data_IF_408517878732
#
_entry.id   IF_408517878732
#
_cell.length_a   1.000
_cell.length_b   1.000
_cell.length_c   1.000
_cell.angle_alpha   90.00
_cell.angle_beta   90.00
_cell.angle_gamma   90.00
#
_symmetry.space_group_name_H-M   'P 1'
#
loop_
_entity.id
_entity.type
_entity.pdbx_description
1 polymer ?
#
# COMPACT_ATOMS: atom_id res chain seq x y z
N UNK A 1 40.63 8.89 34.22
CA UNK A 1 39.28 9.22 33.39
C UNK A 1 37.85 9.00 33.31
N UNK A 2 37.46 10.43 33.14
CA UNK A 2 36.28 11.07 33.80
C UNK A 2 35.02 10.59 32.51
N UNK A 3 34.30 10.68 33.71
CA UNK A 3 32.57 10.28 33.55
C UNK A 3 31.73 11.31 32.15
N UNK A 4 32.71 12.15 31.88
CA UNK A 4 32.29 13.35 31.37
C UNK A 4 32.28 13.18 29.72
N UNK A 5 32.78 11.95 29.33
CA UNK A 5 33.07 11.93 27.72
C UNK A 5 31.99 11.01 27.25
N UNK A 6 31.48 10.74 28.19
CA UNK A 6 30.64 9.03 27.94
C UNK A 6 29.03 9.68 27.95
N UNK A 7 28.99 11.20 28.53
CA UNK A 7 27.35 11.74 27.90
C UNK A 7 27.75 12.27 27.18
N UNK A 8 28.80 12.90 26.08
CA UNK A 8 29.04 13.44 25.03
C UNK A 8 28.79 12.69 23.82
N UNK A 9 29.47 11.28 24.27
CA UNK A 9 29.06 10.75 22.73
C UNK A 9 27.74 9.60 22.48
N UNK A 10 27.30 9.77 24.00
CA UNK A 10 25.49 9.19 23.90
C UNK A 10 24.79 10.09 23.23
N UNK A 11 24.67 11.89 23.48
CA UNK A 11 24.16 12.60 23.10
C UNK A 11 24.34 12.99 21.41
N UNK A 12 25.78 12.95 21.06
CA UNK A 12 25.91 13.09 19.17
C UNK A 12 25.09 12.13 18.66
N UNK A 13 25.04 10.57 19.34
CA UNK A 13 24.35 9.64 18.46
C UNK A 13 22.62 9.68 18.81
N UNK A 14 21.94 10.11 19.67
CA UNK A 14 21.02 10.34 19.73
C UNK A 14 20.64 11.40 18.97
N UNK A 15 21.32 12.66 18.47
CA UNK A 15 21.16 13.55 17.74
C UNK A 15 21.32 13.48 16.87
N UNK A 16 22.30 12.54 15.92
CA UNK A 16 22.52 11.86 14.43
C UNK A 16 21.30 11.03 14.15
N UNK A 17 20.30 10.13 14.86
CA UNK A 17 19.25 9.67 15.18
C UNK A 17 18.55 10.22 14.63
N UNK A 18 18.08 11.16 15.84
CA UNK A 18 17.08 12.29 15.43
C UNK A 18 17.48 13.15 14.08
N UNK A 19 18.23 13.41 13.82
CA UNK A 19 18.22 14.49 12.02
C UNK A 19 18.23 13.15 11.10
N UNK A 20 18.28 12.02 11.29
CA UNK A 20 17.92 10.90 10.13
C UNK A 20 16.32 10.63 10.44
N UNK A 21 15.70 10.74 11.49
CA UNK A 21 14.40 10.26 11.46
C UNK A 21 13.71 11.35 11.35
N UNK A 22 13.77 12.47 10.56
CA UNK A 22 13.20 13.62 9.82
C UNK A 22 13.34 13.94 8.77
N UNK A 23 12.43 12.98 7.79
CA UNK A 23 12.54 12.76 6.40
C UNK A 23 11.39 14.21 5.96
N UNK A 24 11.78 15.00 5.41
CA UNK A 24 11.18 15.95 4.66
C UNK A 24 10.38 16.85 5.85
N UNK A 25 11.13 17.37 7.23
CA UNK A 25 10.65 18.44 7.81
C UNK A 25 9.35 17.30 9.15
N UNK A 26 8.99 16.51 8.53
CA UNK A 26 8.10 15.16 10.05
C UNK A 26 9.27 14.20 10.50
N UNK A 27 8.76 13.91 11.74
CA UNK A 27 9.19 12.58 12.50
C UNK A 27 8.66 11.28 11.66
N UNK A 28 9.20 10.08 12.24
CA UNK A 28 8.71 8.99 12.12
C UNK A 28 7.36 8.84 12.49
N UNK A 29 7.06 9.63 13.47
CA UNK A 29 5.43 9.26 14.53
C UNK A 29 4.51 9.79 13.78
N UNK A 30 4.97 11.03 12.97
CA UNK A 30 4.13 11.81 11.72
C UNK A 30 4.13 11.10 10.83
N UNK A 31 4.85 11.08 10.10
CA UNK A 31 4.67 9.94 8.78
C UNK A 31 4.22 8.63 9.06
N UNK A 32 3.88 7.92 10.26
CA UNK A 32 3.54 6.85 10.38
C UNK A 32 1.46 7.07 10.71
N UNK A 33 1.50 8.09 11.72
CA UNK A 33 0.12 8.86 11.34
C UNK A 33 -0.69 9.45 9.76
N UNK A 34 0.50 10.24 9.10
CA UNK A 34 0.01 10.50 7.98
C UNK A 34 -0.14 9.23 6.71
N UNK A 35 0.73 8.22 7.11
CA UNK A 35 0.64 6.49 6.08
C UNK A 35 -1.18 6.52 6.29
N UNK A 36 -1.38 6.65 7.75
CA UNK A 36 -2.75 5.89 7.70
C UNK A 36 -3.50 6.68 7.11
N UNK A 37 -3.77 7.79 8.31
CA UNK A 37 -4.82 8.83 7.75
C UNK A 37 -4.91 9.35 6.71
N UNK A 38 -4.04 9.30 5.80
CA UNK A 38 -3.97 9.44 4.00
C UNK A 38 -4.38 8.26 3.25
N UNK A 39 -4.41 7.00 4.14
CA UNK A 39 -4.64 5.94 3.04
C UNK A 39 -6.25 5.86 3.29
N UNK A 40 -6.76 6.54 4.25
CA UNK A 40 -8.71 6.60 4.40
C UNK A 40 -8.96 7.68 3.88
N UNK A 41 -7.99 8.94 3.66
CA UNK A 41 -8.64 9.49 3.07
C UNK A 41 -8.55 9.37 1.42
N UNK A 42 -7.50 8.51 0.97
CA UNK A 42 -7.61 8.34 -0.52
C UNK A 42 -8.80 7.15 -0.77
N UNK A 43 -9.05 6.09 0.46
CA UNK A 43 -9.74 5.62 0.08
C UNK A 43 -11.37 6.47 -0.24
N UNK A 44 -11.44 7.04 1.07
CA UNK A 44 -13.03 7.90 1.07
C UNK A 44 -13.02 8.88 -0.42
N UNK A 45 -11.86 9.88 -0.62
CA UNK A 45 -12.40 10.74 -1.59
C UNK A 45 -12.15 9.49 -2.86
N UNK A 46 -11.66 8.30 -3.39
CA UNK A 46 -11.66 7.65 -4.12
C UNK A 46 -13.35 6.48 -4.29
N UNK A 47 -13.67 6.58 -3.21
CA UNK A 47 -15.34 5.87 -3.01
C UNK A 47 -16.39 7.07 -3.42
N UNK A 48 -15.84 7.63 -2.13
CA UNK A 48 -17.18 9.00 -2.07
C UNK A 48 -18.86 8.27 -2.28
N UNK A 49 -18.72 7.54 -0.72
CA UNK A 49 -20.10 6.48 -0.74
C UNK A 49 -20.39 5.74 -1.80
N UNK A 50 -19.38 5.53 -2.88
CA UNK A 50 -19.63 4.33 -4.14
C UNK A 50 -19.60 5.23 -5.21
N UNK A 51 -20.18 6.21 -5.65
CA UNK A 51 -20.34 7.17 -6.25
C UNK A 51 -19.14 7.35 -7.51
N UNK A 52 -18.40 7.70 -7.04
CA UNK A 52 -17.15 7.60 -7.91
C UNK A 52 -16.43 6.58 -7.93
N UNK A 53 -16.09 5.32 -7.29
CA UNK A 53 -16.01 4.16 -7.46
C UNK A 53 -15.69 3.68 -8.86
N UNK A 54 -17.93 3.34 -9.18
CA UNK A 54 -18.51 2.38 -9.98
C UNK A 54 -18.69 3.67 -11.15
N UNK A 55 -17.85 4.66 -11.32
CA UNK A 55 -18.31 5.36 -12.56
C UNK A 55 -17.15 4.93 -13.41
N UNK A 56 -17.19 4.30 -14.64
CA UNK A 56 -16.59 4.29 -15.35
C UNK A 56 -15.55 5.15 -16.74
N UNK A 57 -15.76 5.97 -15.82
CA UNK A 57 -15.75 7.35 -16.82
C UNK A 57 -14.71 8.15 -16.71
N UNK A 58 -13.64 9.05 -16.31
CA UNK A 58 -12.62 9.65 -15.74
C UNK A 58 -12.87 11.07 -15.90
N UNK A 59 -13.39 11.54 -16.93
CA UNK A 59 -13.80 12.81 -17.33
C UNK A 59 -15.20 13.43 -16.43
N UNK A 60 -16.21 12.17 -15.85
CA UNK A 60 -17.57 12.50 -15.59
C UNK A 60 -16.96 12.70 -14.17
N UNK A 61 -15.43 12.29 -13.55
CA UNK A 61 -15.61 12.26 -11.93
C UNK A 61 -15.20 13.62 -12.01
N UNK A 62 -14.15 14.34 -13.07
CA UNK A 62 -13.37 15.46 -12.85
C UNK A 62 -14.44 16.76 -12.95
N UNK A 63 -15.24 16.24 -14.10
CA UNK A 63 -16.64 17.39 -14.27
C UNK A 63 -17.47 17.50 -13.30
N UNK A 64 -17.56 16.35 -12.04
CA UNK A 64 -17.96 16.20 -10.64
C UNK A 64 -17.50 17.14 -9.48
N UNK A 65 -16.33 16.65 -9.86
CA UNK A 65 -15.15 17.83 -8.68
C UNK A 65 -15.51 19.15 -9.02
N UNK A 66 -15.13 19.70 -10.51
CA UNK A 66 -15.51 20.76 -10.97
C UNK A 66 -16.42 21.21 -10.69
N UNK A 67 -17.89 20.98 -10.32
CA UNK A 67 -19.33 21.22 -10.52
C UNK A 67 -19.52 21.35 -9.56
N UNK A 68 -19.25 20.35 -8.25
CA UNK A 68 -19.63 20.34 -6.62
C UNK A 68 -18.73 21.01 -5.68
N UNK A 69 -17.22 20.89 -6.15
CA UNK A 69 -16.12 21.77 -5.61
C UNK A 69 -15.29 22.54 -5.96
N UNK A 70 -15.44 23.14 -7.12
CA UNK A 70 -14.56 23.83 -8.03
C UNK A 70 -13.35 22.98 -8.06
N UNK A 71 -12.77 22.64 -7.41
CA UNK A 71 -10.97 21.87 -7.41
C UNK A 71 -10.91 20.99 -5.90
N UNK A 72 -9.91 19.88 -5.84
CA UNK A 72 -9.70 19.26 -4.57
C UNK A 72 -9.66 19.82 -3.02
N UNK A 73 -9.42 21.41 -2.82
CA UNK A 73 -9.67 22.36 -2.01
C UNK A 73 -10.87 22.62 -1.31
N UNK A 74 -12.44 22.26 -2.44
CA UNK A 74 -13.62 22.06 -2.17
C UNK A 74 -13.90 21.12 -1.83
N UNK A 75 -13.27 20.29 -1.43
CA UNK A 75 -13.54 18.43 -0.86
C UNK A 75 -13.62 18.92 1.00
N UNK A 76 -14.43 18.76 1.44
CA UNK A 76 -14.20 17.92 2.65
C UNK A 76 -14.62 16.47 3.07
N UNK A 77 -14.27 15.82 3.35
CA UNK A 77 -14.59 14.15 3.74
C UNK A 77 -15.71 13.98 4.24
N UNK A 78 -16.36 15.11 4.98
CA UNK A 78 -16.99 14.62 6.30
C UNK A 78 -18.52 14.18 5.62
N UNK A 79 -18.86 13.25 6.08
CA UNK A 79 -19.76 12.42 5.92
C UNK A 79 -19.26 11.73 4.00
N UNK A 80 -18.15 11.10 4.25
CA UNK A 80 -18.03 10.26 3.18
C UNK A 80 -17.08 9.30 3.30
N UNK A 81 -17.80 8.46 3.64
CA UNK A 81 -17.80 7.01 4.08
C UNK A 81 -16.16 6.51 3.67
N UNK A 82 -15.01 5.74 4.58
CA UNK A 82 -14.29 5.19 3.77
C UNK A 82 -15.24 3.50 3.55
N UNK A 83 -14.67 3.08 2.53
CA UNK A 83 -15.10 1.44 1.99
C UNK A 83 -14.33 0.49 2.81
N UNK A 84 -14.60 -0.72 2.52
CA UNK A 84 -14.10 -1.80 2.95
C UNK A 84 -12.25 -1.94 2.57
N UNK A 85 -11.76 -1.54 2.51
CA UNK A 85 -10.45 -0.95 2.11
C UNK A 85 -9.48 -0.42 3.36
N UNK A 86 -10.38 0.92 3.75
CA UNK A 86 -9.68 1.30 5.18
C UNK A 86 -10.60 0.15 6.12
N UNK A 87 -11.81 -0.03 5.98
CA UNK A 87 -11.82 -1.44 7.24
C UNK A 87 -11.03 -2.35 7.89
N UNK A 88 -10.97 -3.06 6.59
CA UNK A 88 -9.94 -4.31 6.57
C UNK A 88 -8.89 -3.89 6.61
N UNK A 89 -8.11 -2.84 6.42
CA UNK A 89 -6.63 -2.21 6.86
C UNK A 89 -6.54 -2.15 7.98
N UNK A 90 -7.35 -1.32 8.66
CA UNK A 90 -7.33 -1.65 10.42
C UNK A 90 -7.42 -2.82 11.11
N UNK A 91 -8.58 -3.63 10.41
CA UNK A 91 -8.38 -4.87 11.20
C UNK A 91 -6.97 -5.62 11.21
N UNK A 92 -6.29 -6.01 9.77
CA UNK A 92 -4.91 -5.75 9.72
C UNK A 92 -4.30 -5.31 10.66
N UNK A 93 -4.24 -3.65 10.95
CA UNK A 93 -3.34 -3.49 12.22
C UNK A 93 -3.56 -3.78 13.66
N UNK A 94 -5.08 -3.76 13.95
CA UNK A 94 -5.37 -4.68 15.11
C UNK A 94 -4.88 -5.86 15.95
N UNK A 95 -4.75 -6.46 14.87
CA UNK A 95 -3.98 -7.98 14.98
C UNK A 95 -2.31 -7.61 15.73
N UNK A 96 -1.68 -7.06 16.19
CA UNK A 96 -0.79 -6.39 16.69
C UNK A 96 0.23 -7.64 17.69
N UNK A 97 -0.47 -8.53 18.16
CA UNK A 97 -0.09 -9.80 19.13
C UNK A 97 -0.19 -11.52 18.19
N UNK A 98 0.71 -11.58 18.75
CA UNK A 98 1.45 -13.31 18.56
C UNK A 98 0.49 -14.33 19.39
N UNK A 99 -0.14 -15.40 18.62
CA UNK A 99 -0.36 -15.39 16.95
C UNK A 99 -0.85 -14.54 16.08
N UNK A 100 0.35 -13.99 15.64
CA UNK A 100 -0.14 -12.95 14.67
C UNK A 100 -1.35 -12.86 13.30
N UNK A 101 -1.05 -14.26 12.73
CA UNK A 101 -1.85 -14.93 11.72
C UNK A 101 -3.14 -15.18 12.03
N UNK A 102 -3.27 -16.01 13.52
CA UNK A 102 -5.01 -16.54 14.34
C UNK A 102 -5.18 -14.99 14.42
N UNK A 103 -4.92 -13.73 14.36
CA UNK A 103 -5.25 -12.48 15.51
C UNK A 103 -5.98 -11.85 13.77
N UNK A 104 -4.93 -12.02 13.12
CA UNK A 104 -5.16 -11.04 11.38
C UNK A 104 -6.91 -11.89 11.31
N UNK A 105 -6.85 -13.30 11.11
CA UNK A 105 -7.69 -14.22 10.64
C UNK A 105 -9.56 -13.67 11.67
N UNK A 106 -8.61 -13.82 12.71
CA UNK A 106 -10.00 -13.45 13.98
C UNK A 106 -10.37 -11.65 13.81
N UNK A 107 -10.00 -10.74 13.57
CA UNK A 107 -10.16 -9.57 13.34
C UNK A 107 -10.83 -8.77 11.84
N UNK A 108 -10.46 -10.20 10.62
CA UNK A 108 -11.16 -9.94 9.64
C UNK A 108 -12.44 -10.33 9.48
N UNK A 109 -12.76 -11.30 10.56
CA UNK A 109 -14.05 -12.15 10.87
C UNK A 109 -15.34 -10.84 11.43
N UNK A 110 -14.14 -10.09 12.66
CA UNK A 110 -14.87 -8.96 13.17
C UNK A 110 -15.08 -7.77 12.46
N UNK A 111 -14.48 -7.50 11.34
CA UNK A 111 -14.28 -5.88 10.47
C UNK A 111 -15.51 -6.62 9.78
N UNK A 112 -15.71 -7.80 9.34
CA UNK A 112 -17.05 -7.78 8.65
C UNK A 112 -18.57 -7.54 8.72
N UNK A 113 -18.48 -7.52 10.40
CA UNK A 113 -20.04 -6.79 10.28
C UNK A 113 -19.97 -5.13 10.27
N UNK A 114 -18.82 -4.37 9.87
CA UNK A 114 -18.80 -3.26 9.22
C UNK A 114 -18.89 -3.13 7.95
N UNK A 115 -19.56 -3.75 7.11
CA UNK A 115 -19.61 -3.86 5.64
C UNK A 115 -20.30 -2.96 5.11
N UNK A 116 -21.31 -2.86 5.37
CA UNK A 116 -22.73 -1.96 5.04
C UNK A 116 -22.74 -0.90 4.10
N UNK A 117 -22.67 -0.94 3.34
CA UNK A 117 -22.35 0.24 2.17
C UNK A 117 -21.23 0.54 1.60
N UNK A 118 -19.90 -0.45 1.91
CA UNK A 118 -18.82 -0.21 1.80
C UNK A 118 -17.98 -1.09 0.73
N UNK A 119 -19.13 -1.79 -0.06
CA UNK A 119 -18.47 -2.62 -1.31
C UNK A 119 -17.78 -3.84 -1.45
N UNK A 120 -17.89 -4.61 -0.17
CA UNK A 120 -16.69 -5.60 0.01
C UNK A 120 -16.29 -6.03 -1.69
N UNK A 121 -15.45 -6.91 -2.16
CA UNK A 121 -15.28 -7.69 -2.89
C UNK A 121 -15.54 -8.98 -2.53
N UNK A 122 -16.14 -9.84 -3.63
CA UNK A 122 -16.75 -11.19 -3.60
C UNK A 122 -15.32 -12.34 -2.97
N UNK A 123 -14.01 -12.13 -3.25
CA UNK A 123 -13.07 -12.60 -2.89
C UNK A 123 -13.05 -12.86 -1.45
N UNK A 124 -12.64 -11.64 -1.08
CA UNK A 124 -12.98 -11.02 0.68
C UNK A 124 -13.89 -11.62 1.11
N UNK A 125 -15.09 -11.51 0.86
CA UNK A 125 -16.45 -12.24 1.20
C UNK A 125 -16.08 -14.09 1.29
N UNK A 126 -15.55 -14.62 0.30
CA UNK A 126 -15.20 -15.98 0.19
C UNK A 126 -14.54 -16.30 0.96
N UNK A 127 -13.00 -15.87 1.36
CA UNK A 127 -12.16 -16.03 2.51
C UNK A 127 -12.61 -15.89 3.97
N UNK A 128 -13.80 -15.04 4.23
CA UNK A 128 -13.71 -14.69 5.29
C UNK A 128 -14.85 -15.43 5.79
N UNK A 129 -16.06 -16.17 5.03
CA UNK A 129 -16.93 -17.42 5.15
C UNK A 129 -15.89 -18.43 5.33
N UNK A 130 -15.15 -18.90 4.70
CA UNK A 130 -14.03 -20.10 4.94
C UNK A 130 -13.53 -20.20 6.56
N UNK A 131 -13.43 -18.65 6.97
CA UNK A 131 -12.87 -18.16 8.47
C UNK A 131 -13.77 -18.62 9.00
N UNK A 132 -15.03 -17.99 8.88
CA UNK A 132 -16.74 -18.42 9.75
C UNK A 132 -16.70 -19.81 10.24
N UNK A 133 -16.43 -20.53 9.04
CA UNK A 133 -16.94 -22.06 8.81
C UNK A 133 -16.04 -23.03 9.70
N UNK A 134 -14.32 -22.99 9.13
CA UNK A 134 -13.56 -24.05 9.56
C UNK A 134 -13.26 -23.33 11.33
N UNK A 135 -13.21 -21.84 11.31
CA UNK A 135 -12.65 -21.25 12.75
C UNK A 135 -11.11 -20.64 12.20
N UNK A 136 -11.12 -19.68 12.45
CA UNK A 136 -9.66 -18.73 12.70
C UNK A 136 -8.58 -20.06 13.10
N UNK A 137 -7.99 -20.97 13.17
CA UNK A 137 -7.07 -21.95 14.02
C UNK A 137 -6.49 -22.40 12.52
N UNK A 138 -7.60 -22.18 11.56
CA UNK A 138 -7.25 -23.17 10.43
C UNK A 138 -7.01 -21.86 9.36
N UNK A 139 -6.67 -21.29 9.96
CA UNK A 139 -6.59 -20.15 8.22
C UNK A 139 -5.54 -20.43 7.48
N UNK A 140 -4.62 -21.36 7.67
CA UNK A 140 -3.21 -21.76 6.70
C UNK A 140 -4.25 -22.64 5.76
N UNK A 141 -5.70 -23.14 6.15
CA UNK A 141 -6.00 -23.96 5.16
C UNK A 141 -7.27 -23.76 3.78
N UNK A 142 -7.07 -22.11 3.77
CA UNK A 142 -7.54 -21.60 2.97
C UNK A 142 -6.87 -21.93 1.27
N UNK A 143 -7.75 -22.41 0.02
CA UNK A 143 -7.51 -22.98 -0.92
C UNK A 143 -6.86 -21.97 -1.60
N UNK A 144 -6.33 -22.57 -2.40
CA UNK A 144 -5.40 -21.76 -3.65
C UNK A 144 -6.58 -21.81 -4.86
N UNK A 145 -7.21 -20.23 -4.83
CA UNK A 145 -8.10 -19.92 -5.83
C UNK A 145 -7.37 -19.35 -7.23
N UNK A 146 -8.01 -19.75 -8.45
CA UNK A 146 -7.02 -19.34 -9.60
C UNK A 146 -7.62 -17.66 -10.17
N UNK A 147 -8.45 -17.55 -9.23
CA UNK A 147 -9.31 -16.42 -9.88
C UNK A 147 -9.36 -15.60 -8.02
N UNK A 148 -8.39 -15.87 -7.10
CA UNK A 148 -7.96 -15.48 -6.42
C UNK A 148 -7.35 -13.78 -6.51
N UNK A 149 -6.99 -13.63 -7.98
CA UNK A 149 -5.99 -12.21 -8.15
C UNK A 149 -6.44 -10.88 -7.33
N UNK A 150 -7.51 -10.53 -7.25
CA UNK A 150 -7.98 -9.70 -6.41
C UNK A 150 -6.80 -8.17 -5.54
N UNK A 151 -7.05 -7.38 -5.69
CA UNK A 151 -6.66 -6.23 -5.00
C UNK A 151 -6.84 -6.59 -3.21
N UNK A 152 -7.51 -7.04 -2.92
CA UNK A 152 -8.33 -7.44 -1.54
C UNK A 152 -7.40 -7.37 -0.62
N UNK A 153 -5.94 -7.97 -1.00
CA UNK A 153 -4.94 -8.52 -0.09
C UNK A 153 -3.91 -7.02 -0.41
N UNK A 154 -3.65 -6.64 -1.25
CA UNK A 154 -3.01 -5.20 -1.27
C UNK A 154 -3.30 -4.22 -0.47
N UNK A 155 -4.70 -3.50 -0.82
CA UNK A 155 -5.03 -2.44 0.06
C UNK A 155 -5.47 -2.63 1.35
N UNK A 156 -4.69 -3.82 1.77
CA UNK A 156 -5.19 -3.93 3.61
C UNK A 156 -3.87 -4.41 3.85
N UNK A 157 -2.80 -4.25 3.20
CA UNK A 157 -1.00 -4.46 3.63
C UNK A 157 -0.67 -3.22 4.15
N UNK A 158 -0.77 -2.32 3.83
CA UNK A 158 0.28 -0.90 4.50
C UNK A 158 0.93 -1.16 5.54
N UNK A 159 -0.32 -1.35 6.42
CA UNK A 159 0.16 -1.38 7.80
C UNK A 159 0.88 -2.54 8.63
N UNK A 160 1.30 -3.72 7.82
CA UNK A 160 2.03 -4.34 7.91
C UNK A 160 3.40 -4.14 8.07
N UNK A 161 3.63 -3.19 6.71
CA UNK A 161 5.43 -2.48 6.78
C UNK A 161 5.59 -1.53 7.83
N UNK A 162 4.22 -1.26 8.90
CA UNK A 162 5.14 -0.49 9.88
C UNK A 162 5.26 -1.75 10.97
N UNK A 163 4.19 -2.47 10.83
CA UNK A 163 4.07 -3.74 12.17
C UNK A 163 5.45 -4.15 12.40
N UNK A 164 6.29 -4.56 10.99
CA UNK A 164 7.15 -5.41 10.88
C UNK A 164 8.79 -4.29 11.24
N UNK A 165 8.77 -3.06 11.16
CA UNK A 165 10.10 -1.99 11.40
C UNK A 165 10.68 -2.45 10.56
N UNK A 166 12.16 -1.87 10.50
CA UNK A 166 13.28 -1.34 9.42
C UNK A 166 14.06 -2.90 9.20
N UNK A 167 14.25 -3.42 10.02
CA UNK A 167 14.80 -4.88 10.41
C UNK A 167 14.62 -6.06 9.56
N UNK A 168 13.37 -5.89 9.83
CA UNK A 168 12.26 -7.65 10.27
C UNK A 168 12.05 -7.91 8.59
N UNK A 169 13.13 -7.71 7.48
CA UNK A 169 12.35 -7.91 6.04
C UNK A 169 11.77 -9.38 5.85
N UNK A 170 12.22 -10.42 6.39
CA UNK A 170 11.59 -11.54 6.47
C UNK A 170 10.56 -11.71 7.25
N UNK A 171 10.15 -11.27 7.82
CA UNK A 171 9.03 -11.50 9.01
C UNK A 171 7.97 -10.30 7.88
N UNK A 172 8.16 -9.12 7.06
CA UNK A 172 7.12 -8.42 6.57
C UNK A 172 7.05 -9.32 5.15
N UNK A 173 7.91 -10.26 4.48
CA UNK A 173 7.78 -10.87 3.60
C UNK A 173 6.56 -12.18 3.84
N UNK A 174 6.66 -12.35 4.91
CA UNK A 174 6.14 -13.63 5.51
C UNK A 174 4.53 -13.16 5.55
N UNK A 175 4.29 -12.49 6.57
CA UNK A 175 3.17 -11.60 6.96
C UNK A 175 2.33 -11.28 6.23
N UNK A 176 3.15 -9.96 5.19
CA UNK A 176 2.18 -9.25 3.85
C UNK A 176 1.75 -10.56 2.96
N UNK A 177 2.34 -11.96 2.75
CA UNK A 177 1.97 -13.22 1.83
C UNK A 177 0.20 -13.95 2.75
N UNK A 178 0.75 -14.00 3.84
CA UNK A 178 0.13 -14.88 4.59
C UNK A 178 -1.06 -14.21 5.10
N UNK A 179 -1.06 -13.28 5.29
CA UNK A 179 -2.08 -12.00 5.50
C UNK A 179 -3.01 -11.61 4.50
N UNK A 180 -2.71 -12.02 2.97
CA UNK A 180 -3.58 -12.01 1.69
C UNK A 180 -4.11 -12.90 1.85
N UNK A 181 -3.05 -14.61 1.91
CA UNK A 181 -3.93 -15.59 1.24
C UNK A 181 -4.65 -15.87 2.61
N UNK A 182 -5.42 -15.53 3.36
CA UNK A 182 -6.75 -15.36 4.34
C UNK A 182 -7.56 -15.21 3.39
N UNK A 183 -7.80 -14.49 2.40
CA UNK A 183 -8.85 -14.37 0.91
C UNK A 183 -8.33 -14.35 -0.19
N UNK A 184 -7.09 -14.20 -0.56
CA UNK A 184 -6.56 -14.37 -1.91
C UNK A 184 -5.26 -14.87 -2.20
N UNK A 185 -5.71 -16.54 -1.71
CA UNK A 185 -4.44 -17.46 -2.22
C UNK A 185 -4.11 -17.81 -3.78
N UNK A 186 -3.71 -16.46 -4.20
CA UNK A 186 -3.02 -16.57 -5.60
C UNK A 186 -1.95 -15.45 -6.03
N UNK A 187 -0.69 -15.61 -6.17
CA UNK A 187 0.46 -14.83 -6.29
C UNK A 187 -0.19 -13.49 -7.15
N UNK A 188 -0.91 -12.94 -7.65
CA UNK A 188 -1.47 -11.61 -7.97
C UNK A 188 -1.72 -11.45 -7.05
N UNK A 189 -2.74 -11.36 -6.21
CA UNK A 189 -3.30 -11.11 -4.80
C UNK A 189 -2.00 -11.07 -3.83
N UNK A 190 -1.56 -11.90 -3.21
CA UNK A 190 -0.68 -11.73 -1.85
C UNK A 190 0.82 -10.79 -2.37
N UNK A 191 1.58 -11.38 -3.70
CA UNK A 191 2.31 -10.28 -4.18
C UNK A 191 1.63 -8.93 -4.09
N UNK A 192 1.04 -8.53 -4.63
CA UNK A 192 0.27 -7.22 -4.33
C UNK A 192 0.30 -6.42 -2.94
N UNK A 193 0.06 -7.65 -2.03
CA UNK A 193 0.34 -7.51 -0.34
C UNK A 193 1.61 -6.99 -0.09
N UNK A 194 2.39 -8.04 -0.58
CA UNK A 194 4.26 -7.84 -0.85
C UNK A 194 4.11 -6.20 -1.19
N UNK A 195 3.78 -5.83 -1.99
CA UNK A 195 4.37 -4.70 -2.69
C UNK A 195 3.71 -3.45 -1.71
N UNK A 196 2.95 -3.87 -1.17
CA UNK A 196 1.73 -2.48 -0.28
C UNK A 196 2.63 -2.45 0.89
N UNK A 197 2.94 -3.57 1.42
CA UNK A 197 3.82 -3.37 2.73
C UNK A 197 5.11 -3.05 2.52
N UNK A 198 5.81 -3.25 1.44
CA UNK A 198 6.98 -3.20 1.15
C UNK A 198 7.39 -1.57 0.97
N UNK A 199 6.31 -1.15 -0.10
CA UNK A 199 7.04 0.24 -0.39
C UNK A 199 6.36 0.87 1.15
N UNK A 200 5.79 1.12 1.28
CA UNK A 200 5.29 1.28 3.24
C UNK A 200 6.44 1.86 3.82
N UNK A 201 7.13 0.19 3.81
CA UNK A 201 8.57 0.17 4.69
C UNK A 201 9.39 1.15 4.13
N UNK A 202 9.72 0.88 2.63
CA UNK A 202 10.55 1.85 1.80
C UNK A 202 10.10 3.52 2.14
N UNK A 203 8.97 3.68 2.09
CA UNK A 203 8.97 5.10 2.22
C UNK A 203 9.19 5.77 4.19
N UNK A 204 8.81 4.75 4.84
CA UNK A 204 9.02 5.33 6.70
C UNK A 204 10.45 5.13 6.47
N UNK A 205 11.29 4.31 5.94
CA UNK A 205 13.04 4.01 6.39
C UNK A 205 13.47 5.08 5.64
N UNK A 206 12.87 5.81 4.64
CA UNK A 206 13.05 6.89 4.09
C UNK A 206 14.16 7.20 3.25
N UNK A 207 15.70 5.72 3.05
CA UNK A 207 16.71 5.68 2.50
C UNK A 207 16.59 5.16 1.05
N UNK A 208 15.38 4.78 0.77
CA UNK A 208 15.61 4.39 -0.95
C UNK A 208 14.57 5.27 -1.40
N UNK A 209 14.97 6.09 -2.56
CA UNK A 209 14.16 7.05 -3.31
C UNK A 209 13.06 6.55 -3.88
N UNK A 210 11.91 6.92 -3.95
CA UNK A 210 10.64 6.20 -4.75
C UNK A 210 11.15 5.86 -6.05
N UNK A 211 11.98 6.62 -6.96
CA UNK A 211 12.54 5.45 -8.25
C UNK A 211 13.33 4.67 -7.94
N UNK A 212 13.98 4.09 -6.95
CA UNK A 212 14.39 3.05 -7.14
C UNK A 212 13.55 1.53 -6.66
N UNK A 213 12.34 2.07 -5.60
CA UNK A 213 11.35 1.01 -4.63
C UNK A 213 11.29 -0.26 -5.67
N UNK A 214 11.42 -0.20 -7.20
CA UNK A 214 11.26 -1.27 -8.45
C UNK A 214 12.04 -2.10 -8.09
N UNK A 215 12.98 -1.75 -8.29
CA UNK A 215 14.04 -2.81 -9.09
C UNK A 215 15.09 -2.98 -7.58
N UNK A 216 14.89 -2.28 -5.92
CA UNK A 216 14.64 -3.13 -4.72
C UNK A 216 14.08 -4.18 -4.56
N UNK A 217 12.82 -3.95 -4.80
CA UNK A 217 11.54 -5.29 -4.47
C UNK A 217 11.92 -6.37 -6.10
N UNK A 218 12.06 -5.89 -6.70
CA UNK A 218 12.68 -7.21 -7.96
C UNK A 218 14.06 -8.14 -7.44
N UNK A 219 14.74 -7.51 -7.17
CA UNK A 219 16.57 -8.09 -7.12
C UNK A 219 16.83 -8.05 -5.43
N UNK A 220 16.30 -7.35 -4.26
CA UNK A 220 16.31 -7.58 -2.92
C UNK A 220 15.75 -9.03 -2.51
N UNK A 221 14.24 -8.29 -2.63
CA UNK A 221 12.99 -9.27 -2.04
C UNK A 221 12.06 -9.93 -2.80
N UNK A 222 12.12 -9.90 -3.60
CA UNK A 222 11.77 -11.09 -4.81
C UNK A 222 12.33 -12.32 -4.58
N UNK A 223 13.46 -12.53 -4.58
CA UNK A 223 14.31 -13.63 -4.52
C UNK A 223 13.76 -13.95 -3.22
N UNK A 224 13.79 -13.66 -1.97
CA UNK A 224 13.94 -14.04 -0.93
C UNK A 224 12.17 -14.44 -0.34
N UNK A 225 10.94 -13.61 -1.57
CA UNK A 225 9.99 -14.15 -1.43
C UNK A 225 9.45 -15.17 -1.83
N UNK A 226 10.56 -15.82 -3.19
CA UNK A 226 10.68 -16.83 -3.83
C UNK A 226 10.91 -17.90 -2.39
N UNK A 227 11.64 -17.81 -2.36
CA UNK A 227 12.27 -18.68 -0.90
C UNK A 227 11.60 -19.10 -0.02
N UNK A 228 10.78 -18.19 0.27
CA UNK A 228 9.35 -18.53 1.32
C UNK A 228 8.35 -19.02 1.04
N UNK A 229 8.11 -18.78 -0.23
CA UNK A 229 7.12 -19.72 -1.03
C UNK A 229 7.54 -20.97 -1.34
N UNK A 230 8.69 -21.46 -1.41
CA UNK A 230 9.30 -22.58 -2.27
C UNK A 230 9.61 -23.39 -1.11
N UNK A 231 10.54 -22.86 0.09
CA UNK A 231 10.89 -23.82 0.79
C UNK A 231 10.20 -23.77 2.70
N UNK A 232 9.73 -22.77 2.50
CA UNK A 232 8.90 -22.07 3.82
C UNK A 232 7.68 -22.18 3.79
N UNK A 233 6.58 -22.04 3.61
CA UNK A 233 5.35 -22.21 3.47
C UNK A 233 4.97 -23.26 2.58
N UNK A 234 5.69 -23.46 1.60
CA UNK A 234 5.38 -24.64 0.89
C UNK A 234 3.91 -25.17 0.78
N UNK A 235 2.86 -23.98 0.76
CA UNK A 235 1.48 -24.16 0.28
C UNK A 235 1.23 -23.76 -1.07
N UNK A 236 1.03 -24.76 -2.19
CA UNK A 236 0.41 -24.90 -3.46
C UNK A 236 1.52 -24.05 -4.45
N UNK A 237 2.46 -24.58 -3.74
CA UNK A 237 3.84 -24.38 -5.20
C UNK A 237 3.86 -24.87 -6.20
N UNK A 238 3.37 -25.85 -6.57
CA UNK A 238 3.13 -26.09 -7.97
C UNK A 238 2.24 -25.65 -8.79
N UNK A 239 0.94 -24.99 -8.65
CA UNK A 239 -0.28 -24.57 -8.94
C UNK A 239 0.34 -23.03 -9.14
N UNK A 240 1.15 -22.24 -8.73
CA UNK A 240 0.87 -21.10 -8.37
C UNK A 240 2.30 -20.30 -8.91
N UNK A 241 3.35 -21.21 -8.80
CA UNK A 241 5.00 -21.08 -9.47
C UNK A 241 4.84 -19.79 -10.63
N UNK A 242 4.06 -20.23 -11.98
CA UNK A 242 3.89 -19.47 -12.95
C UNK A 242 3.09 -17.80 -13.26
N UNK A 243 2.16 -17.82 -12.20
CA UNK A 243 1.96 -16.91 -11.34
C UNK A 243 2.35 -16.23 -10.75
N UNK A 244 3.46 -16.63 -10.00
CA UNK A 244 4.55 -15.63 -9.58
C UNK A 244 5.65 -15.06 -10.44
N UNK A 245 5.83 -15.64 -11.73
CA UNK A 245 6.62 -15.29 -12.53
C UNK A 245 5.84 -14.29 -13.08
N UNK A 246 4.97 -14.57 -13.86
CA UNK A 246 3.54 -13.55 -14.00
C UNK A 246 3.39 -12.44 -13.57
N UNK A 247 3.58 -12.19 -12.09
CA UNK A 247 3.49 -10.87 -11.45
C UNK A 247 5.16 -10.31 -11.83
N UNK A 248 5.95 -10.63 -11.21
CA UNK A 248 7.41 -9.92 -11.77
C UNK A 248 7.61 -9.61 -13.58
N UNK A 249 6.85 -10.77 -14.22
CA UNK A 249 7.35 -9.88 -15.52
C UNK A 249 6.45 -8.68 -15.82
N UNK A 250 5.23 -8.86 -15.41
CA UNK A 250 3.92 -7.58 -15.29
C UNK A 250 4.93 -6.54 -14.66
N UNK A 251 5.15 -6.51 -13.62
CA UNK A 251 6.11 -5.48 -12.84
C UNK A 251 7.11 -5.07 -13.33
N UNK A 252 8.51 -5.61 -14.14
CA UNK A 252 9.29 -5.18 -14.99
C UNK A 252 9.13 -4.72 -16.41
N UNK A 253 7.32 -4.89 -16.59
CA UNK A 253 7.32 -4.07 -18.10
C UNK A 253 6.38 -2.88 -17.55
N UNK A 254 6.12 -2.44 -16.29
CA UNK A 254 5.91 -1.52 -16.21
C UNK A 254 7.10 -0.53 -15.49
N UNK A 255 8.53 -1.27 -14.72
CA UNK A 255 9.25 -0.31 -14.56
C UNK A 255 10.19 0.01 -16.32
N UNK A 256 9.96 -0.66 -16.93
CA UNK A 256 10.59 -0.78 -18.80
C UNK A 256 9.86 0.74 -18.69
N UNK A 257 8.49 0.30 -19.18
CA UNK A 257 7.49 1.57 -19.48
C UNK A 257 8.55 3.17 -18.70
N UNK A 258 8.96 3.54 -17.83
CA UNK A 258 8.89 3.92 -16.79
C UNK A 258 10.63 4.81 -16.90
N UNK A 259 11.53 4.07 -17.60
CA UNK A 259 12.75 4.02 -17.68
C UNK A 259 13.56 3.41 -16.13
N UNK A 260 12.83 2.88 -15.64
CA UNK A 260 13.69 2.58 -14.34
C UNK A 260 13.64 0.82 -14.20
N UNK A 261 13.72 0.46 -15.14
CA UNK A 261 14.62 -0.99 -15.20
C UNK A 261 15.81 -0.95 -15.24
N UNK A 262 16.37 -1.73 -14.32
CA UNK A 262 17.37 -1.92 -14.83
C UNK A 262 17.79 -3.95 -14.73
N UNK A 263 19.13 -4.25 -15.61
CA UNK A 263 19.24 -5.64 -15.58
C UNK A 263 19.40 -6.14 -14.37
N UNK A 264 19.80 -7.36 -13.45
CA UNK A 264 20.41 -7.90 -12.28
C UNK A 264 21.49 -7.74 -11.94
N UNK A 265 22.70 -7.56 -13.07
CA UNK A 265 24.03 -7.16 -12.95
C UNK A 265 23.97 -5.72 -12.76
N UNK A 266 23.75 -4.95 -13.62
CA UNK A 266 23.56 -3.61 -13.39
C UNK A 266 23.18 -3.10 -12.11
N UNK A 267 22.10 -3.51 -11.09
CA UNK A 267 21.59 -3.41 -10.08
C UNK A 267 22.75 -3.15 -8.80
N UNK A 268 23.82 -3.92 -8.99
CA UNK A 268 25.14 -3.78 -8.40
C UNK A 268 25.66 -2.68 -8.55
N UNK A 269 25.16 -1.79 -9.54
CA UNK A 269 26.08 -0.70 -9.94
C UNK A 269 25.54 0.36 -9.13
N UNK A 270 25.61 0.70 -7.83
CA UNK A 270 25.24 2.52 -6.99
C UNK A 270 25.02 3.39 -8.33
N UNK A 271 25.78 4.17 -9.13
CA UNK A 271 25.59 4.69 -9.76
C UNK A 271 24.61 4.92 -10.42
N UNK A 272 24.41 3.75 -11.46
CA UNK A 272 23.37 3.32 -12.13
C UNK A 272 21.90 3.51 -11.46
N UNK A 273 22.10 2.92 -10.30
CA UNK A 273 20.86 2.48 -9.43
C UNK A 273 20.36 4.15 -9.04
N UNK A 274 21.77 4.93 -8.39
CA UNK A 274 21.14 6.27 -7.92
C UNK A 274 20.76 7.08 -9.15
N UNK A 275 21.45 7.04 -10.26
CA UNK A 275 20.84 8.06 -11.60
C UNK A 275 19.60 7.05 -12.09
N UNK A 276 18.79 6.56 -11.32
CA UNK A 276 17.11 6.23 -11.51
C UNK A 276 16.10 7.63 -11.83
N UNK A 277 15.42 8.00 -12.86
CA UNK A 277 14.63 8.69 -12.75
C UNK A 277 13.32 8.31 -13.72
N UNK A 278 12.66 8.49 -13.13
CA UNK A 278 10.80 8.19 -13.51
C UNK A 278 10.71 9.00 -15.25
N UNK A 279 10.55 8.27 -16.30
CA UNK A 279 9.68 8.94 -17.45
C UNK A 279 8.72 9.27 -17.63
N UNK A 280 7.80 9.97 -17.85
CA UNK A 280 6.62 10.02 -18.25
C UNK A 280 6.23 10.37 -20.05
N UNK A 281 5.14 10.56 -20.45
CA UNK A 281 4.99 10.83 -21.85
C UNK A 281 4.66 12.45 -21.36
N UNK A 282 4.77 13.17 -22.51
CA UNK A 282 4.78 14.76 -22.61
C UNK A 282 2.89 15.27 -22.64
N UNK A 283 2.08 14.61 -22.91
CA UNK A 283 1.04 13.91 -22.48
C UNK A 283 0.35 13.18 -21.46
N UNK A 284 0.01 13.49 -20.05
CA UNK A 284 -0.17 12.31 -19.44
C UNK A 284 -1.27 12.89 -18.46
N UNK A 285 -2.55 13.28 -19.06
CA UNK A 285 -3.81 13.52 -18.48
C UNK A 285 -4.48 12.42 -18.03
N UNK A 286 -6.17 12.92 -18.41
CA UNK A 286 -7.16 11.42 -17.91
C UNK A 286 -7.27 10.83 -18.37
N UNK A 287 -7.04 10.99 -19.90
CA UNK A 287 -7.42 10.17 -20.95
C UNK A 287 -6.17 9.32 -21.47
N UNK A 288 -4.92 9.56 -21.40
CA UNK A 288 -3.88 8.53 -21.31
C UNK A 288 -3.70 8.10 -20.15
N UNK A 289 -3.89 8.74 -19.34
CA UNK A 289 -3.57 7.54 -17.67
C UNK A 289 -4.76 6.14 -18.05
N UNK A 290 -5.49 6.93 -18.25
CA UNK A 290 -6.73 5.76 -18.01
C UNK A 290 -6.49 4.16 -19.29
N UNK A 291 -5.90 5.26 -20.38
CA UNK A 291 -5.74 3.94 -21.37
C UNK A 291 -4.26 3.56 -21.31
N UNK A 292 -3.41 3.69 -20.31
CA UNK A 292 -2.08 3.47 -19.96
C UNK A 292 -2.24 2.04 -18.76
N UNK A 293 -3.26 2.71 -17.86
CA UNK A 293 -3.98 1.28 -16.93
C UNK A 293 -3.93 0.56 -17.30
N UNK A 294 -5.71 0.35 -18.12
CA UNK A 294 -6.01 -0.34 -19.09
C UNK A 294 -5.09 -1.66 -19.41
N UNK A 295 -3.89 -1.07 -19.77
CA UNK A 295 -2.68 -2.36 -19.87
C UNK A 295 -2.12 -3.59 -18.87
N UNK A 296 -2.74 -2.96 -17.71
CA UNK A 296 -2.56 -3.99 -16.65
C UNK A 296 -3.84 -4.89 -16.16
N UNK A 297 -5.08 -4.13 -16.43
CA UNK A 297 -5.98 -4.77 -15.63
C UNK A 297 -6.10 -6.38 -16.01
N UNK A 298 -6.55 -7.28 -15.54
CA UNK A 298 -6.91 -8.08 -16.00
C UNK A 298 -8.58 -8.14 -16.79
N UNK A 299 -9.28 -7.50 -16.41
CA UNK A 299 -10.43 -7.60 -17.00
C UNK A 299 -11.52 -5.96 -17.12
N UNK A 300 -10.42 -5.28 -17.87
CA UNK A 300 -10.83 -3.87 -17.99
C UNK A 300 -10.78 -2.89 -17.09
N UNK A 301 -11.40 -3.45 -15.80
CA UNK A 301 -11.66 -2.45 -14.41
C UNK A 301 -10.02 -2.57 -14.09
N UNK A 302 -9.29 -1.60 -14.43
CA UNK A 302 -7.63 -1.00 -14.25
C UNK A 302 -7.67 -0.97 -12.23
N UNK A 303 -7.06 -1.46 -11.71
CA UNK A 303 -6.64 -1.46 -9.93
C UNK A 303 -6.72 -2.55 -9.44
N UNK A 304 -8.17 -3.09 -9.90
CA UNK A 304 -8.72 -4.26 -9.19
C UNK A 304 -8.10 -5.48 -8.69
N UNK A 305 -7.05 -5.42 -9.42
CA UNK A 305 -6.11 -6.73 -9.33
C UNK A 305 -4.75 -6.34 -7.88
N UNK A 306 -4.55 -7.71 -7.55
CA UNK A 306 -2.98 -7.36 -7.02
C UNK A 306 -1.98 -6.88 -7.61
N UNK A 307 -1.56 -7.02 -8.50
CA UNK A 307 -0.64 -6.06 -9.18
C UNK A 307 -0.96 -4.91 -9.91
N UNK A 308 -2.01 -4.88 -10.57
CA UNK A 308 -2.16 -3.28 -11.05
C UNK A 308 -2.37 -2.19 -9.60
N UNK A 309 -3.15 -2.46 -8.92
CA UNK A 309 -3.14 -1.42 -7.50
C UNK A 309 -2.28 -1.35 -7.49
N UNK A 310 -0.90 -2.20 -6.86
CA UNK A 310 0.20 -1.15 -7.01
C UNK A 310 1.17 -0.69 -7.90
N UNK A 311 0.95 -1.13 -9.39
CA UNK A 311 1.83 -0.44 -10.14
C UNK A 311 1.03 0.94 -10.13
N UNK A 312 -0.38 1.01 -9.84
CA UNK A 312 -0.84 2.64 -10.48
C UNK A 312 -0.95 3.34 -8.78
N UNK A 313 -0.80 2.59 -8.16
CA UNK A 313 -0.35 3.37 -6.90
C UNK A 313 0.82 4.06 -6.82
N UNK A 314 2.15 3.00 -7.55
CA UNK A 314 3.38 3.36 -7.32
C UNK A 314 3.76 4.53 -8.31
N UNK A 315 3.15 4.77 -9.83
CA UNK A 315 2.89 5.66 -10.85
C UNK A 315 2.34 7.03 -10.12
N UNK A 316 1.38 6.74 -9.58
CA UNK A 316 0.70 8.04 -8.82
C UNK A 316 1.71 8.83 -8.18
N UNK A 317 3.10 7.67 -7.23
CA UNK A 317 3.62 8.70 -6.30
C UNK A 317 4.85 8.83 -7.26
N UNK A 318 5.30 8.28 -8.15
CA UNK A 318 6.16 8.46 -9.06
C UNK A 318 6.18 10.13 -9.55
N UNK A 319 4.86 10.16 -10.30
CA UNK A 319 4.29 11.39 -11.14
C UNK A 319 4.12 12.74 -10.15
N UNK A 320 3.84 12.24 -8.74
CA UNK A 320 3.40 13.74 -7.85
C UNK A 320 4.72 13.98 -7.33
N UNK A 321 5.55 12.82 -7.01
CA UNK A 321 6.87 13.54 -6.44
C UNK A 321 6.34 13.56 -4.51
N UNK A 322 7.51 14.76 -4.43
CA UNK A 322 7.44 15.45 -2.85
C UNK A 322 6.49 16.16 -2.47
N UNK A 323 6.46 17.02 -3.47
CA UNK A 323 5.80 18.20 -2.78
C UNK A 323 4.24 18.16 -3.42
N UNK A 324 3.47 17.23 -4.23
CA UNK A 324 2.32 17.95 -5.16
C UNK A 324 1.16 16.19 -4.65
N UNK A 325 0.91 16.63 -3.33
CA UNK A 325 -0.74 15.86 -2.82
C UNK A 325 -1.45 16.01 -3.69
N UNK A 326 -1.60 17.05 -4.12
CA UNK A 326 -3.17 17.32 -5.52
C UNK A 326 -3.41 16.50 -6.73
N UNK A 327 -1.60 15.79 -7.11
CA UNK A 327 -1.41 15.27 -7.91
C UNK A 327 -1.63 14.04 -7.72
N UNK A 328 -1.33 13.54 -6.88
CA UNK A 328 -0.93 12.24 -6.52
C UNK A 328 -2.60 11.96 -6.46
N UNK A 329 -3.32 12.74 -5.43
CA UNK A 329 -5.33 12.51 -5.53
C UNK A 329 -5.92 12.61 -7.03
N UNK A 330 -5.98 13.42 -7.68
CA UNK A 330 -6.07 13.24 -9.41
C UNK A 330 -5.59 12.23 -9.87
N UNK A 331 -4.67 11.54 -9.88
CA UNK A 331 -4.14 10.47 -10.23
C UNK A 331 -4.73 8.95 -9.98
N UNK A 332 -4.28 9.00 -8.73
CA UNK A 332 -5.02 7.99 -7.52
C UNK A 332 -6.61 7.63 -7.38
N UNK A 333 -7.32 8.88 -6.52
CA UNK A 333 -8.38 8.59 -6.48
C UNK A 333 -9.17 8.94 -7.38
N UNK A 334 -8.86 9.81 -8.53
CA UNK A 334 -10.04 10.43 -9.88
C UNK A 334 -9.62 9.56 -11.51
N UNK A 335 -10.03 8.31 -11.03
CA UNK A 335 -9.93 7.72 -12.29
C UNK A 335 -10.94 6.53 -12.24
N UNK A 336 -11.20 5.70 -13.64
CA UNK A 336 -12.64 5.09 -13.60
C UNK A 336 -12.08 3.37 -13.48
N UNK A 337 -11.14 3.20 -12.96
CA UNK A 337 -10.47 2.00 -11.98
C UNK A 337 -11.22 1.92 -10.80
N UNK A 338 -10.36 0.85 -10.38
CA UNK A 338 -10.82 0.46 -8.79
C UNK A 338 -10.42 1.56 -8.03
N UNK A 339 -10.56 3.05 -7.79
CA UNK A 339 -9.86 4.18 -7.73
C UNK A 339 -10.13 4.82 -5.85
N UNK A 340 -10.61 4.03 -4.85
CA UNK A 340 -10.79 3.38 -3.94
C UNK A 340 -9.61 2.72 -3.54
N UNK A 341 -9.31 1.92 -3.65
CA UNK A 341 -7.78 1.05 -3.25
C UNK A 341 -6.89 1.25 -4.17
N UNK A 342 -6.64 1.77 -5.33
CA UNK A 342 -5.60 2.91 -5.70
C UNK A 342 -5.14 4.02 -5.00
N UNK A 343 -5.89 4.70 -4.98
CA UNK A 343 -6.08 5.92 -3.99
C UNK A 343 -5.70 5.46 -2.37
N UNK A 344 -6.08 4.52 -1.90
CA UNK A 344 -5.56 4.50 -0.61
C UNK A 344 -4.32 3.74 -0.28
N UNK A 345 -3.71 2.72 -1.29
CA UNK A 345 -2.21 2.23 -1.36
C UNK A 345 -1.41 3.75 -1.90
N UNK A 346 -1.50 4.71 -2.28
CA UNK A 346 -0.52 5.75 -3.29
C UNK A 346 -0.72 6.42 -2.24
N UNK A 347 -2.03 7.10 -1.27
CA UNK A 347 -2.02 7.90 -0.55
C UNK A 347 -1.03 7.62 1.11
N UNK A 348 -1.34 6.10 1.25
CA UNK A 348 -0.44 5.62 2.06
C UNK A 348 0.66 5.66 1.70
N UNK A 349 1.30 5.03 0.76
CA UNK A 349 3.03 5.17 0.47
C UNK A 349 3.67 7.43 0.48
N UNK A 350 2.56 7.58 0.01
CA UNK A 350 2.83 9.44 -0.16
C UNK A 350 2.78 9.91 1.28
N UNK A 351 1.98 9.53 2.31
CA UNK A 351 2.07 9.87 3.60
C UNK A 351 3.25 9.37 4.46
N UNK A 352 3.98 8.15 4.48
CA UNK A 352 4.99 7.58 4.86
C UNK A 352 6.54 8.05 4.37
N UNK A 353 5.93 8.65 3.03
CA UNK A 353 7.59 9.59 2.56
C UNK A 353 7.57 10.41 3.06
N UNK A 354 6.81 11.42 2.93
CA UNK A 354 6.32 12.75 2.87
C UNK A 354 5.60 13.68 4.31
N UNK A 355 4.95 12.43 4.48
CA UNK A 355 4.23 13.46 5.92
C UNK A 355 3.36 14.05 5.65
N UNK A 356 2.62 15.47 6.56
CA UNK A 356 1.08 15.69 5.89
C UNK A 356 1.71 17.14 5.11
N UNK A 357 3.44 16.78 4.25
CA UNK A 357 3.54 18.04 3.45
C UNK A 357 2.15 18.12 1.96
N UNK A 358 2.02 19.41 1.87
CA UNK A 358 0.57 19.65 0.74
C UNK A 358 -0.52 19.16 0.99
N UNK A 359 -0.68 18.45 1.87
CA UNK A 359 -2.04 17.74 2.38
C UNK A 359 -3.00 18.84 2.49
N UNK A 360 -4.26 18.91 2.07
CA UNK A 360 -5.61 19.38 2.25
C UNK A 360 -5.87 19.25 3.30
N UNK A 361 -6.14 19.98 4.25
CA UNK A 361 -6.42 19.53 5.83
C UNK A 361 -8.26 19.46 5.90
N UNK A 362 -9.09 19.55 5.33
CA UNK A 362 -10.13 19.37 4.97
C UNK A 362 -10.23 17.83 4.32
N UNK A 363 -9.41 17.16 3.40
CA UNK A 363 -9.55 15.70 3.44
C UNK A 363 -9.19 14.65 4.76
N UNK A 364 -8.20 15.34 5.95
CA UNK A 364 -8.13 14.36 6.27
C UNK A 364 -8.94 14.89 8.41
N UNK A 365 -9.55 15.92 8.15
CA UNK A 365 -10.03 16.66 9.67
C UNK A 365 -11.09 16.07 9.70
N UNK A 366 -12.08 15.05 8.86
CA UNK A 366 -13.55 14.93 9.24
C UNK A 366 -13.48 13.55 9.34
N UNK A 367 -12.49 12.60 8.12
CA UNK A 367 -12.43 11.37 8.13
C UNK A 367 -12.98 10.17 8.96
N UNK A 368 -13.65 9.42 8.62
CA UNK A 368 -14.33 8.53 9.17
C UNK A 368 -13.34 7.58 9.93
N UNK A 369 -14.14 7.56 11.18
CA UNK A 369 -12.72 6.19 11.83
C UNK A 369 -11.15 6.98 12.01
N UNK A 370 -10.87 8.32 12.17
CA UNK A 370 -9.95 9.21 12.44
C UNK A 370 -9.66 9.23 13.97
N UNK A 371 -9.96 9.11 14.86
CA UNK A 371 -10.08 8.90 15.97
C UNK A 371 -9.61 7.28 16.38
N UNK A 372 -9.44 6.36 15.78
CA UNK A 372 -9.38 4.76 15.91
C UNK A 372 -7.65 4.81 15.16
N UNK A 373 -7.72 5.46 13.86
CA UNK A 373 -6.64 5.28 12.97
C UNK A 373 -5.85 6.17 14.10
N UNK A 374 -5.74 7.24 14.53
CA UNK A 374 -4.74 7.98 15.54
C UNK A 374 -4.55 6.96 17.25
N UNK A 375 -4.80 5.97 17.71
CA UNK A 375 -4.91 5.34 18.74
C UNK A 375 -4.04 4.27 17.61
N UNK A 376 -4.54 3.57 16.72
CA UNK A 376 -3.28 2.70 16.14
C UNK A 376 -2.15 2.79 15.55
N UNK A 377 -1.98 4.44 14.95
CA UNK A 377 -0.64 4.97 14.59
C UNK A 377 0.19 5.12 16.02
N UNK A 378 -0.35 5.48 16.75
CA UNK A 378 -0.03 5.37 18.14
C UNK A 378 1.03 4.15 18.61
N UNK A 379 0.14 3.05 18.38
CA UNK A 379 0.79 1.46 18.86
C UNK A 379 1.55 1.41 18.05
N UNK A 380 1.87 1.04 16.54
CA UNK A 380 2.26 0.87 15.78
C UNK A 380 3.25 1.56 15.41
N UNK A 381 3.19 3.15 15.91
CA UNK A 381 4.84 3.87 16.27
C UNK A 381 6.03 3.02 17.50
N UNK A 382 5.20 2.51 18.84
CA UNK A 382 5.86 1.83 19.44
C UNK A 382 6.47 0.88 18.88
N UNK A 383 5.06 -0.38 18.82
CA UNK A 383 6.01 -1.85 18.05
C UNK A 383 7.32 -1.30 16.84
N UNK A 384 7.28 -0.07 16.10
CA UNK A 384 8.26 -0.15 15.07
C UNK A 384 9.98 0.06 15.90
N UNK A 385 9.34 0.69 16.92
CA UNK A 385 10.72 1.15 17.45
C UNK A 385 11.76 0.10 18.44
N UNK A 386 10.38 -0.67 18.58
CA UNK A 386 10.60 -2.27 19.43
C UNK A 386 11.34 -3.46 17.95
#
# INVERSE_FOLDING_TARGET
MNNSDQELFHSSSSVKQAVMDNVNGYTLKERILASLLLAAAGDAIGFRNGSWEFTKNSHSIHNELKHYYGNLNGIDTKNWRVSDDTVMHLATMRAMINPLMKEMAKEYLICWNDMYGRAPGPTCARGVDFIRENGFDYWFAYPYDKRGGGNGGSMRAMGIGIMTGKERRDMLIATSIESARLTHNHPTGFLGSLVSALFTSYALEGKIPPAQWGVHFLYNDMPRARVYLQTVAQRDWKEMKDSVTHFENVFKTYLKDRSLFLEEGDFKNEELVNNLKPSFPSRYGIDERDVYYKKFAYDGWYGASGDDSVIIAYDSVLYSGANNYENLILQACLNAGDSDSIGSIAAAWYGGRYGFNNVIESHIKNIEKKGEIEQIAQKLHHLYQE
#
